data_IF_389692131563
#
_entry.id   IF_389692131563
#
_cell.length_a   1.000
_cell.length_b   1.000
_cell.length_c   1.000
_cell.angle_alpha   90.00
_cell.angle_beta   90.00
_cell.angle_gamma   90.00
#
_symmetry.space_group_name_H-M   'P 1'
#
loop_
_entity.id
_entity.type
_entity.pdbx_description
1 polymer ?
#
# COMPACT_ATOMS: atom_id res chain seq x y z
N UNK A 1 8.84 -0.60 17.79
CA UNK A 1 8.30 -2.17 17.07
C UNK A 1 9.54 -3.05 16.77
N UNK A 2 9.20 -4.45 16.75
CA UNK A 2 10.25 -5.53 16.40
C UNK A 2 9.70 -5.59 15.11
N UNK A 3 11.16 -6.53 14.72
CA UNK A 3 11.42 -6.40 13.25
C UNK A 3 10.53 -7.49 12.56
N UNK A 4 10.00 -8.42 13.29
CA UNK A 4 9.34 -9.30 12.81
C UNK A 4 8.08 -8.76 12.00
N UNK A 5 7.60 -7.74 13.59
CA UNK A 5 6.13 -6.71 13.31
C UNK A 5 6.08 -5.95 12.26
N UNK A 6 7.56 -5.15 11.86
CA UNK A 6 7.83 -4.53 10.65
C UNK A 6 7.72 -5.32 9.28
N UNK A 7 8.41 -6.19 9.15
CA UNK A 7 8.03 -7.38 8.19
C UNK A 7 6.41 -7.79 7.92
N UNK A 8 5.82 -8.10 8.90
CA UNK A 8 4.31 -8.47 9.02
C UNK A 8 3.80 -6.64 7.93
N UNK A 9 4.22 -5.88 8.61
CA UNK A 9 3.04 -5.03 8.22
C UNK A 9 3.46 -3.94 6.97
N UNK A 10 4.58 -4.55 6.47
CA UNK A 10 5.15 -3.97 4.90
C UNK A 10 5.22 -4.89 4.04
N UNK A 11 5.43 -6.25 4.56
CA UNK A 11 5.56 -7.39 3.02
C UNK A 11 6.91 -7.35 2.89
N UNK A 12 7.65 -6.68 3.54
CA UNK A 12 9.35 -6.41 3.14
C UNK A 12 9.87 -7.82 3.53
N UNK A 13 11.02 -8.71 2.80
CA UNK A 13 11.32 -9.47 3.46
C UNK A 13 12.60 -9.74 4.90
N UNK A 14 12.42 -10.78 6.11
CA UNK A 14 13.54 -10.27 7.06
C UNK A 14 14.91 -10.35 6.47
N UNK A 15 15.49 -10.66 5.03
CA UNK A 15 16.50 -10.77 4.81
C UNK A 15 16.78 -9.56 4.48
N UNK A 16 15.91 -8.70 4.05
CA UNK A 16 16.36 -7.22 3.13
C UNK A 16 16.30 -6.18 4.19
N UNK A 17 15.60 -6.69 5.59
CA UNK A 17 16.02 -5.47 6.94
C UNK A 17 16.37 -6.02 7.77
N UNK A 18 16.96 -7.01 7.69
CA UNK A 18 18.73 -7.32 7.95
C UNK A 18 19.99 -6.85 7.63
N UNK A 19 19.81 -6.53 6.15
CA UNK A 19 20.72 -6.31 5.29
C UNK A 19 21.25 -4.87 5.27
N UNK A 20 19.91 -4.02 6.23
CA UNK A 20 19.85 -2.79 6.43
C UNK A 20 20.91 -2.12 7.58
N UNK A 21 21.41 -3.22 8.51
CA UNK A 21 22.10 -3.17 9.61
C UNK A 21 21.49 -3.34 10.84
N UNK A 22 22.06 -2.74 12.16
CA UNK A 22 22.02 -2.48 13.10
C UNK A 22 20.42 -1.14 12.95
N UNK A 23 19.33 -1.65 12.93
CA UNK A 23 18.10 -0.45 12.96
C UNK A 23 17.77 -0.71 14.10
N UNK A 24 17.51 0.68 15.18
CA UNK A 24 16.92 0.75 15.68
C UNK A 24 15.37 0.66 16.12
N UNK A 25 14.41 -0.28 16.75
CA UNK A 25 13.54 -0.39 16.97
C UNK A 25 12.36 0.90 16.46
N UNK A 26 12.62 2.21 17.27
CA UNK A 26 12.34 3.35 17.00
C UNK A 26 12.34 4.06 15.38
N UNK A 27 13.15 3.51 14.92
CA UNK A 27 13.04 3.75 13.23
C UNK A 27 12.54 2.78 12.50
N UNK A 28 12.19 1.54 12.95
CA UNK A 28 11.49 0.77 12.47
C UNK A 28 10.50 1.18 12.72
N UNK A 29 9.51 2.03 13.79
CA UNK A 29 8.30 2.18 14.19
C UNK A 29 8.20 3.26 12.99
N UNK A 30 8.84 4.46 12.77
CA UNK A 30 9.00 5.61 11.69
C UNK A 30 8.65 4.78 10.14
N UNK A 31 9.71 3.56 10.51
CA UNK A 31 9.43 3.44 8.48
C UNK A 31 8.54 2.29 8.42
N UNK A 32 7.48 2.13 9.21
CA UNK A 32 6.38 1.30 9.23
C UNK A 32 5.24 2.31 8.90
N UNK A 33 4.94 3.19 9.64
CA UNK A 33 4.25 4.52 9.40
C UNK A 33 4.05 5.43 8.06
N UNK A 34 5.65 5.77 8.00
CA UNK A 34 6.21 6.13 6.64
C UNK A 34 5.42 4.83 5.22
N UNK A 35 5.60 3.62 5.37
CA UNK A 35 5.41 2.72 4.62
C UNK A 35 3.42 2.89 4.48
N UNK A 36 2.89 3.10 5.43
CA UNK A 36 1.51 2.67 5.62
C UNK A 36 0.70 4.19 4.89
N UNK A 37 1.88 5.21 5.57
CA UNK A 37 0.99 6.52 4.75
C UNK A 37 1.38 6.36 3.31
N UNK A 38 2.50 5.96 2.40
CA UNK A 38 3.01 5.98 1.29
C UNK A 38 1.55 4.96 0.59
N UNK A 39 1.63 3.39 1.12
CA UNK A 39 0.96 2.29 0.89
C UNK A 39 -1.18 3.36 0.59
N UNK A 40 -1.15 3.65 1.70
CA UNK A 40 -2.28 4.70 1.65
C UNK A 40 -2.61 5.70 0.46
N UNK A 41 -1.98 6.48 0.37
CA UNK A 41 -1.56 7.68 -0.65
C UNK A 41 -1.64 6.78 -1.99
N UNK A 42 -1.05 5.87 -1.79
CA UNK A 42 -1.30 5.28 -3.55
C UNK A 42 -2.57 4.13 -3.81
N UNK A 43 -2.73 3.65 -2.29
CA UNK A 43 -4.33 3.56 -2.80
C UNK A 43 -5.52 4.72 -2.95
N UNK A 44 -5.40 5.11 -2.59
CA UNK A 44 -5.96 6.39 -2.93
C UNK A 44 -5.79 6.96 -4.09
N UNK A 45 -4.50 7.10 -4.86
CA UNK A 45 -4.49 8.07 -6.13
C UNK A 45 -4.82 6.47 -7.11
N UNK A 46 -4.34 5.46 -6.70
CA UNK A 46 -4.85 4.48 -7.53
C UNK A 46 -6.59 4.44 -8.01
N UNK A 47 -7.52 4.42 -6.73
CA UNK A 47 -9.01 4.70 -6.69
C UNK A 47 -9.14 6.17 -7.29
N UNK A 48 -8.29 7.02 -7.35
CA UNK A 48 -8.82 7.99 -7.97
C UNK A 48 -8.65 7.90 -9.83
N UNK A 49 -7.34 7.54 -9.87
CA UNK A 49 -7.36 7.03 -11.12
C UNK A 49 -8.55 6.21 -11.83
N UNK A 50 -8.81 5.01 -11.25
CA UNK A 50 -9.56 4.07 -11.62
C UNK A 50 -11.23 4.82 -11.82
N UNK A 51 -11.50 5.71 -10.68
CA UNK A 51 -12.23 6.50 -10.93
C UNK A 51 -12.62 7.89 -11.96
N UNK A 52 -11.66 8.56 -11.94
CA UNK A 52 -11.48 9.10 -13.38
C UNK A 52 -11.71 8.17 -14.79
N UNK A 53 -11.04 7.52 -15.07
CA UNK A 53 -11.12 6.25 -15.87
C UNK A 53 -12.11 6.12 -16.28
N UNK A 54 -13.13 5.13 -15.35
CA UNK A 54 -14.63 4.80 -14.66
C UNK A 54 -16.01 5.91 -15.44
N UNK A 55 -14.76 7.33 -15.42
CA UNK A 55 -15.84 8.81 -15.86
C UNK A 55 -16.01 8.22 -17.42
N UNK A 56 -15.51 7.67 -18.31
CA UNK A 56 -16.25 7.60 -19.78
C UNK A 56 -17.12 6.76 -19.63
N UNK A 57 -17.73 5.87 -18.75
CA UNK A 57 -18.63 5.18 -18.74
C UNK A 57 -20.03 5.17 -18.56
N UNK A 58 -21.17 5.08 -19.00
CA UNK A 58 -22.21 5.16 -17.95
C UNK A 58 -22.43 4.87 -16.53
N UNK A 59 -23.25 5.66 -15.50
CA UNK A 59 -22.95 5.74 -14.52
C UNK A 59 -23.37 4.63 -13.82
N UNK A 60 -24.36 3.58 -14.21
CA UNK A 60 -25.06 2.03 -14.44
C UNK A 60 -24.05 1.15 -14.73
N UNK A 61 -22.95 1.39 -15.25
CA UNK A 61 -22.20 0.29 -15.94
C UNK A 61 -20.50 0.25 -15.04
N UNK A 62 -20.42 1.70 -14.35
CA UNK A 62 -19.22 1.63 -13.58
C UNK A 62 -18.86 0.73 -12.47
N UNK A 63 -20.09 0.37 -11.82
CA UNK A 63 -19.73 -0.61 -10.42
C UNK A 63 -19.52 -1.72 -11.24
N UNK A 64 -20.08 -2.22 -12.17
CA UNK A 64 -20.00 -3.46 -12.66
C UNK A 64 -18.11 -4.31 -13.67
N UNK A 65 -17.85 -3.23 -14.49
CA UNK A 65 -16.43 -2.83 -14.83
C UNK A 65 -15.30 -2.25 -14.06
N UNK A 66 -15.86 -1.73 -13.19
CA UNK A 66 -14.68 -2.00 -11.41
C UNK A 66 -14.64 -3.14 -10.95
N UNK A 67 -15.94 -3.86 -11.22
CA UNK A 67 -15.51 -5.35 -10.27
C UNK A 67 -14.68 -6.27 -11.57
N UNK A 68 -14.68 -5.87 -12.46
CA UNK A 68 -14.31 -7.17 -13.62
C UNK A 68 -12.69 -6.80 -13.61
N UNK A 69 -12.62 -5.41 -13.87
CA UNK A 69 -10.90 -5.03 -14.08
C UNK A 69 -10.04 -5.36 -12.77
N UNK A 70 -11.05 -4.88 -11.71
CA UNK A 70 -10.11 -4.24 -10.64
C UNK A 70 -10.41 -5.42 -8.95
N UNK A 71 -10.69 -6.29 -9.54
CA UNK A 71 -11.85 -7.57 -8.38
C UNK A 71 -9.59 -8.55 -8.20
#
# INVERSE_FOLDING_TARGET
MSADRFCDATGIDRSEVEALGEISTADLAKFADLYERARDAREKDLNTAIDGGLGVLPRLLRPVVRKVLFS
#
